data_IF_898159441651
#
_entry.id   IF_898159441651
#
_cell.length_a   1.000
_cell.length_b   1.000
_cell.length_c   1.000
_cell.angle_alpha   90.00
_cell.angle_beta   90.00
_cell.angle_gamma   90.00
#
_symmetry.space_group_name_H-M   'P 1'
#
loop_
_entity.id
_entity.type
_entity.pdbx_description
1 polymer ?
#
# COMPACT_ATOMS: atom_id res chain seq x y z
N UNK A 1 -12.50 -20.06 -0.07
CA UNK A 1 -13.20 -19.50 -1.87
C UNK A 1 -12.46 -19.08 -2.46
N UNK A 2 -12.39 -20.17 -3.68
CA UNK A 2 -11.81 -19.99 -5.08
C UNK A 2 -11.36 -18.40 -5.56
N UNK A 3 -10.12 -18.80 -6.17
CA UNK A 3 -10.19 -17.05 -7.09
C UNK A 3 -11.25 -17.20 -7.56
N UNK A 4 -11.58 -17.93 -8.70
CA UNK A 4 -12.87 -17.95 -9.39
C UNK A 4 -13.59 -17.35 -8.45
N UNK A 5 -14.05 -17.52 -7.23
CA UNK A 5 -15.22 -17.13 -6.38
C UNK A 5 -15.13 -15.24 -6.26
N UNK A 6 -13.54 -15.01 -5.92
CA UNK A 6 -13.32 -14.06 -5.26
C UNK A 6 -13.57 -13.15 -6.79
N UNK A 7 -12.84 -13.87 -7.84
CA UNK A 7 -13.35 -12.49 -9.10
C UNK A 7 -15.01 -12.63 -9.48
N UNK A 8 -15.72 -13.50 -9.38
CA UNK A 8 -16.78 -13.38 -9.21
C UNK A 8 -17.81 -12.89 -8.81
N UNK A 9 -17.25 -12.93 -7.17
CA UNK A 9 -17.65 -11.75 -6.49
C UNK A 9 -17.32 -10.29 -6.61
N UNK A 10 -15.77 -9.88 -6.97
CA UNK A 10 -15.71 -8.46 -7.38
C UNK A 10 -16.59 -8.21 -8.86
N UNK A 11 -16.40 -9.13 -9.81
CA UNK A 11 -16.98 -8.81 -10.72
C UNK A 11 -19.12 -7.97 -10.76
N UNK A 12 -19.50 -8.78 -9.48
CA UNK A 12 -20.95 -8.59 -9.45
C UNK A 12 -20.76 -8.12 -8.46
N UNK A 13 -20.32 -7.55 -7.62
CA UNK A 13 -20.29 -6.40 -6.70
C UNK A 13 -19.96 -5.07 -7.32
N UNK A 14 -19.08 -5.00 -8.31
CA UNK A 14 -18.62 -4.09 -9.30
C UNK A 14 -19.47 -3.72 -10.33
N UNK A 15 -20.32 -4.39 -10.97
CA UNK A 15 -21.85 -4.91 -11.28
C UNK A 15 -22.71 -4.31 -10.83
N UNK A 16 -22.90 -4.05 -9.58
CA UNK A 16 -24.25 -3.61 -8.39
C UNK A 16 -23.78 -2.49 -8.36
N UNK A 17 -22.42 -1.88 -8.45
CA UNK A 17 -21.89 -0.78 -7.70
C UNK A 17 -22.20 0.28 -9.12
N UNK A 18 -22.07 0.44 -10.02
CA UNK A 18 -21.77 0.69 -11.26
C UNK A 18 -23.48 0.76 -11.94
N UNK A 19 -24.32 1.06 -11.14
CA UNK A 19 -25.63 1.71 -11.46
C UNK A 19 -25.95 2.90 -11.54
N UNK A 20 -26.48 3.06 -13.25
CA UNK A 20 -25.93 4.78 -13.01
C UNK A 20 -27.08 5.35 -12.19
N UNK A 21 -26.89 5.61 -11.26
CA UNK A 21 -27.75 6.90 -10.54
C UNK A 21 -27.09 6.63 -8.93
N UNK A 22 -26.45 6.04 -8.06
CA UNK A 22 -26.03 5.98 -7.03
C UNK A 22 -24.16 6.20 -7.00
N UNK A 23 -24.52 7.28 -6.70
CA UNK A 23 -23.37 7.84 -6.14
C UNK A 23 -22.71 7.53 -4.98
N UNK A 24 -22.07 6.44 -4.55
CA UNK A 24 -20.62 6.55 -3.66
C UNK A 24 -20.34 7.72 -3.65
N UNK A 25 -20.09 7.94 -2.59
CA UNK A 25 -19.07 9.09 -2.18
C UNK A 25 -17.54 8.45 -2.51
N UNK A 26 -17.17 8.50 -3.97
CA UNK A 26 -15.62 8.35 -3.78
C UNK A 26 -14.86 9.59 -3.23
N UNK A 27 -14.57 8.94 -2.01
CA UNK A 27 -13.60 10.34 -1.10
C UNK A 27 -12.33 10.14 -2.07
N UNK A 28 -12.06 10.14 -3.14
CA UNK A 28 -11.02 11.17 -3.30
C UNK A 28 -10.08 11.38 -2.06
N UNK A 29 -9.50 10.75 -1.38
CA UNK A 29 -8.10 11.04 -0.88
C UNK A 29 -7.06 11.59 -1.07
N UNK A 30 -6.57 13.02 -1.15
CA UNK A 30 -5.36 13.46 -2.05
C UNK A 30 -4.39 12.46 -1.45
N UNK A 31 -4.60 12.12 -0.41
CA UNK A 31 -2.92 11.41 0.17
C UNK A 31 -2.87 10.27 -0.39
N UNK A 32 -4.15 9.72 -0.82
CA UNK A 32 -4.00 8.59 -2.32
C UNK A 32 -3.80 8.75 -3.52
N UNK A 33 -3.48 10.27 -4.01
CA UNK A 33 -3.20 10.37 -4.81
C UNK A 33 -2.23 10.17 -5.25
N UNK A 34 -1.43 9.40 -6.52
CA UNK A 34 -0.70 8.58 -6.66
C UNK A 34 -0.34 9.29 -8.13
N UNK A 35 0.44 10.57 -7.72
CA UNK A 35 0.53 11.52 -8.76
C UNK A 35 1.79 11.23 -10.07
N UNK A 36 1.32 10.66 -11.37
CA UNK A 36 2.61 10.51 -11.84
C UNK A 36 2.00 11.04 -13.32
N UNK A 37 2.97 12.30 -13.75
CA UNK A 37 2.45 13.35 -14.72
C UNK A 37 3.90 12.34 -16.06
N UNK A 38 3.32 12.29 -17.35
CA UNK A 38 4.08 11.66 -17.77
C UNK A 38 4.54 12.99 -18.54
N UNK A 39 4.21 14.09 -18.46
CA UNK A 39 5.13 15.49 -18.72
C UNK A 39 6.14 15.87 -18.04
N UNK A 40 6.04 15.50 -16.62
CA UNK A 40 7.37 15.17 -15.81
C UNK A 40 8.20 14.70 -15.84
N UNK A 41 9.59 14.52 -15.51
CA UNK A 41 10.95 14.09 -15.66
C UNK A 41 10.72 12.55 -15.28
N UNK A 42 10.39 12.97 -14.09
CA UNK A 42 10.52 11.29 -13.22
C UNK A 42 8.97 10.85 -13.13
N UNK A 43 7.89 10.83 -13.98
CA UNK A 43 7.14 10.25 -15.18
C UNK A 43 7.47 9.49 -15.88
N UNK A 44 8.28 10.46 -16.72
CA UNK A 44 8.75 9.50 -18.21
C UNK A 44 9.62 8.71 -17.88
N UNK A 45 10.31 8.90 -16.74
CA UNK A 45 11.90 7.43 -16.66
C UNK A 45 10.79 6.50 -16.17
N UNK A 46 9.65 7.03 -15.11
CA UNK A 46 8.83 5.86 -14.88
C UNK A 46 8.14 4.64 -15.84
N UNK A 47 7.58 5.28 -16.87
CA UNK A 47 7.25 5.08 -18.08
C UNK A 47 8.29 4.32 -18.96
N UNK A 48 9.00 4.77 -19.30
CA UNK A 48 10.43 4.12 -19.62
C UNK A 48 10.77 2.62 -18.75
N UNK A 49 11.11 2.37 -17.66
CA UNK A 49 11.22 1.55 -16.73
C UNK A 49 10.57 0.64 -16.74
N UNK A 50 8.72 0.93 -16.64
CA UNK A 50 7.56 -0.06 -17.02
C UNK A 50 7.51 -0.48 -18.58
N UNK A 51 7.98 0.06 -19.54
CA UNK A 51 8.47 -0.51 -20.88
C UNK A 51 9.61 -1.60 -20.93
N UNK A 52 10.31 -1.24 -19.87
CA UNK A 52 11.68 -2.07 -20.16
C UNK A 52 11.82 -3.25 -19.39
N UNK A 53 10.39 -2.78 -18.46
CA UNK A 53 10.08 -3.93 -17.38
C UNK A 53 11.17 -4.40 -16.27
N UNK A 54 11.48 -3.37 -15.62
CA UNK A 54 12.11 -2.72 -14.20
C UNK A 54 11.84 -1.87 -13.81
N UNK A 55 10.76 -1.67 -13.76
CA UNK A 55 9.69 -0.34 -12.82
C UNK A 55 9.62 -0.45 -11.64
N UNK A 56 9.95 -1.32 -10.53
CA UNK A 56 9.82 -1.34 -9.55
C UNK A 56 11.29 -1.56 -8.81
N UNK A 57 12.76 -2.06 -9.54
CA UNK A 57 13.59 -1.57 -9.25
C UNK A 57 14.07 0.28 -9.59
N UNK A 58 13.65 0.64 -10.97
CA UNK A 58 13.86 2.15 -10.52
C UNK A 58 12.93 2.90 -9.50
N UNK A 59 12.20 2.26 -9.80
CA UNK A 59 11.16 2.76 -7.87
C UNK A 59 11.68 2.52 -6.53
N UNK A 60 12.44 1.91 -6.54
CA UNK A 60 13.29 1.20 -5.30
C UNK A 60 14.74 2.08 -5.44
N UNK A 61 15.33 1.85 -6.19
CA UNK A 61 16.99 2.59 -6.63
C UNK A 61 16.87 3.81 -6.57
N UNK A 62 16.29 4.44 -7.46
CA UNK A 62 16.33 5.74 -8.10
C UNK A 62 15.03 6.37 -7.65
N UNK A 63 14.02 6.42 -7.71
CA UNK A 63 13.04 7.35 -7.28
C UNK A 63 13.06 8.53 -6.59
N UNK A 64 13.58 7.78 -5.29
CA UNK A 64 13.78 9.24 -4.45
C UNK A 64 14.80 9.85 -4.82
N UNK A 65 16.17 9.26 -4.95
CA UNK A 65 17.13 10.14 -5.45
C UNK A 65 17.08 11.28 -6.84
N UNK A 66 16.40 11.23 -7.31
CA UNK A 66 16.18 11.45 -8.37
C UNK A 66 14.71 12.32 -8.12
N UNK A 67 14.13 12.26 -6.79
CA UNK A 67 13.35 13.62 -5.77
C UNK A 67 13.73 14.95 -5.48
N UNK A 68 14.42 14.36 -4.87
CA UNK A 68 16.03 14.93 -4.33
C UNK A 68 16.78 15.95 -5.56
N UNK A 69 17.12 15.23 -6.05
CA UNK A 69 17.75 16.28 -7.69
C UNK A 69 16.96 17.06 -8.20
N UNK A 70 16.08 16.31 -8.42
CA UNK A 70 15.00 17.66 -9.12
C UNK A 70 14.19 18.72 -8.58
N UNK A 71 13.88 18.37 -7.23
CA UNK A 71 13.22 19.32 -6.08
C UNK A 71 12.08 18.57 -6.49
N UNK A 72 11.29 17.95 -6.69
CA UNK A 72 10.06 17.42 -7.06
C UNK A 72 8.89 17.48 -6.02
N UNK A 73 8.66 18.60 -6.09
CA UNK A 73 7.34 18.26 -5.24
C UNK A 73 5.60 17.43 -4.84
N UNK A 74 5.94 17.14 -6.71
CA UNK A 74 4.38 16.03 -6.50
C UNK A 74 4.35 14.98 -7.25
N UNK A 75 5.32 14.20 -7.62
CA UNK A 75 5.63 13.24 -8.44
C UNK A 75 5.83 12.03 -7.47
N UNK A 76 5.29 10.99 -7.28
CA UNK A 76 4.78 9.84 -6.70
C UNK A 76 6.69 9.32 -6.60
N UNK A 77 7.18 8.99 -5.91
CA UNK A 77 8.66 8.24 -5.39
C UNK A 77 7.97 6.90 -4.25
N UNK A 78 9.18 5.58 -4.14
CA UNK A 78 9.18 4.76 -3.18
C UNK A 78 8.81 5.52 -1.96
N UNK A 79 9.14 5.80 -1.60
CA UNK A 79 8.99 6.30 0.00
C UNK A 79 7.81 7.29 -0.07
N UNK A 80 7.22 7.88 -0.97
CA UNK A 80 6.15 8.76 -0.83
C UNK A 80 4.94 7.60 -1.19
N UNK A 81 5.19 6.75 -2.44
CA UNK A 81 4.11 5.68 -2.42
C UNK A 81 3.79 4.87 -1.19
N UNK A 82 5.05 4.60 -0.20
CA UNK A 82 5.09 3.38 0.72
C UNK A 82 4.83 4.21 2.02
N UNK A 83 4.85 5.59 2.13
CA UNK A 83 4.30 6.20 3.17
C UNK A 83 3.03 6.97 3.17
N UNK A 84 2.13 7.22 2.28
CA UNK A 84 1.12 7.21 2.01
C UNK A 84 0.06 5.94 2.65
N UNK A 85 0.31 4.82 1.85
CA UNK A 85 -0.30 3.40 1.88
C UNK A 85 0.16 3.02 3.77
N UNK A 86 1.10 3.27 4.13
CA UNK A 86 1.00 3.24 5.88
C UNK A 86 0.74 4.28 6.66
N UNK A 87 0.79 5.29 6.35
CA UNK A 87 -0.66 6.19 7.01
C UNK A 87 -2.18 5.97 7.03
N UNK A 88 -2.29 5.40 5.66
CA UNK A 88 -3.35 4.64 5.14
C UNK A 88 -3.76 3.49 6.25
N UNK A 89 -3.03 2.44 6.82
CA UNK A 89 -3.41 1.27 7.44
C UNK A 89 -2.84 1.70 9.20
N UNK A 90 -2.12 2.77 9.24
CA UNK A 90 -1.79 3.44 10.11
C UNK A 90 -3.31 4.34 11.29
N UNK A 91 -4.09 4.82 10.08
CA UNK A 91 -5.55 4.78 10.50
C UNK A 91 -6.54 3.81 10.69
N UNK A 92 -6.50 2.93 10.21
CA UNK A 92 -6.91 1.69 10.32
C UNK A 92 -6.46 0.87 11.71
N UNK A 93 -5.23 1.34 12.21
CA UNK A 93 -4.87 0.78 13.57
C UNK A 93 -5.23 1.96 14.66
N UNK A 94 -5.85 3.02 14.21
CA UNK A 94 -6.20 4.01 15.82
C UNK A 94 -7.80 3.58 15.74
N UNK A 95 -8.42 3.09 14.85
CA UNK A 95 -9.54 2.65 15.04
C UNK A 95 -9.67 1.24 15.39
N UNK A 96 -9.10 0.83 15.16
CA UNK A 96 -8.87 -1.13 15.82
C UNK A 96 -9.18 -1.47 17.05
N UNK A 97 -9.37 -0.37 18.52
CA UNK A 97 -9.65 -0.32 19.18
C UNK A 97 -10.94 -0.11 19.48
N UNK A 98 -11.48 0.78 18.54
CA UNK A 98 -12.81 1.12 18.93
C UNK A 98 -13.60 0.06 18.21
N UNK A 99 -13.28 -0.55 17.31
CA UNK A 99 -14.09 -2.03 16.43
C UNK A 99 -14.54 -2.88 17.41
N UNK A 100 -13.19 -3.37 17.84
CA UNK A 100 -12.85 -4.14 19.00
C UNK A 100 -14.16 -4.16 20.20
N UNK A 101 -14.48 -2.68 20.88
CA UNK A 101 -15.76 -2.33 21.62
C UNK A 101 -16.33 -2.67 21.36
N UNK A 102 -16.71 -2.31 19.76
CA UNK A 102 -18.36 -2.52 19.12
C UNK A 102 -18.83 -3.74 19.31
N UNK A 103 -17.48 -5.08 18.56
CA UNK A 103 -18.02 -6.25 18.64
C UNK A 103 -18.30 -6.77 19.56
N UNK A 104 -17.14 -6.52 20.87
CA UNK A 104 -17.43 -6.71 21.94
C UNK A 104 -18.92 -6.90 22.51
N UNK A 105 -19.61 -5.67 22.16
CA UNK A 105 -20.87 -5.32 22.63
C UNK A 105 -22.32 -6.05 21.93
N UNK A 106 -21.95 -6.24 21.00
CA UNK A 106 -23.03 -6.99 20.09
C UNK A 106 -22.34 -8.34 18.98
N UNK A 107 -21.99 -8.85 19.83
CA UNK A 107 -21.28 -10.60 18.92
C UNK A 107 -21.98 -10.71 18.33
N UNK A 108 -23.40 -11.09 18.51
CA UNK A 108 -23.91 -11.79 17.24
C UNK A 108 -24.37 -11.12 16.63
N UNK A 109 -24.45 -10.03 16.19
CA UNK A 109 -24.48 -8.84 15.51
C UNK A 109 -23.60 -9.11 14.20
N UNK A 110 -22.37 -9.10 14.87
CA UNK A 110 -21.01 -8.77 13.59
C UNK A 110 -20.47 -10.59 13.19
N UNK A 111 -21.15 -11.10 14.06
CA UNK A 111 -20.64 -13.12 13.58
C UNK A 111 -20.99 -13.31 12.29
N UNK A 112 -21.49 -12.88 11.39
CA UNK A 112 -21.94 -12.79 10.26
C UNK A 112 -20.65 -12.21 9.07
N UNK A 113 -19.84 -11.00 9.38
CA UNK A 113 -18.80 -10.35 9.44
C UNK A 113 -17.28 -11.47 10.06
N UNK A 114 -17.64 -12.44 10.34
CA UNK A 114 -16.52 -13.12 11.52
C UNK A 114 -15.75 -12.37 12.46
N UNK A 115 -16.46 -10.99 12.84
CA UNK A 115 -16.05 -10.33 13.86
C UNK A 115 -15.03 -9.36 12.95
N UNK A 116 -14.90 -9.26 12.10
CA UNK A 116 -13.79 -8.20 11.30
C UNK A 116 -13.86 -7.63 10.47
N UNK A 117 -13.38 -6.57 9.93
CA UNK A 117 -13.49 -5.45 9.05
C UNK A 117 -12.57 -5.45 8.06
N UNK A 118 -12.64 -5.55 7.38
CA UNK A 118 -11.81 -6.11 5.64
C UNK A 118 -12.82 -4.52 4.77
N UNK A 119 -11.24 -4.12 3.93
CA UNK A 119 -11.20 -3.17 3.22
C UNK A 119 -10.47 -3.63 1.99
N UNK A 120 -10.57 -3.35 0.65
CA UNK A 120 -10.04 -3.73 -0.69
C UNK A 120 -10.00 -2.72 -1.09
N UNK A 121 -8.12 -2.23 -1.26
CA UNK A 121 -7.85 -1.42 -2.22
C UNK A 121 -6.84 -1.28 -3.72
N UNK A 122 -7.70 -1.20 -4.30
CA UNK A 122 -7.36 -1.58 -6.45
C UNK A 122 -6.53 -0.60 -6.58
N UNK A 123 -5.45 -1.00 -6.92
CA UNK A 123 -4.27 0.01 -7.98
C UNK A 123 -4.00 -0.65 -9.21
N UNK A 124 -4.05 0.91 -9.83
CA UNK A 124 -3.74 0.39 -11.47
C UNK A 124 -2.16 0.46 -11.96
N UNK A 125 -1.70 0.53 -11.10
CA UNK A 125 0.13 0.41 -11.12
C UNK A 125 0.88 0.02 -9.61
N UNK A 126 2.01 0.50 -9.76
CA UNK A 126 3.35 -0.56 -8.54
C UNK A 126 3.29 0.33 -7.35
N UNK A 127 1.92 1.01 -6.69
CA UNK A 127 1.80 1.45 -5.80
C UNK A 127 2.08 0.60 -4.14
N UNK A 128 1.34 -0.06 -3.99
CA UNK A 128 1.44 -1.10 -2.91
C UNK A 128 2.62 -1.89 -3.03
N UNK A 129 2.85 -2.37 -3.93
CA UNK A 129 4.35 -2.48 -3.81
C UNK A 129 5.14 -2.01 -3.28
N UNK A 130 5.77 -0.68 -3.50
CA UNK A 130 6.17 0.36 -2.93
C UNK A 130 5.92 0.15 -1.36
N UNK A 131 5.01 -0.57 -1.11
CA UNK A 131 4.99 -0.45 0.67
C UNK A 131 5.64 -1.42 0.94
N UNK A 132 4.70 -2.93 0.32
CA UNK A 132 5.50 -4.11 0.68
C UNK A 132 7.19 -4.26 0.42
N UNK A 133 7.55 -3.87 -0.27
CA UNK A 133 9.07 -3.53 -0.66
C UNK A 133 9.74 -2.53 0.69
N UNK A 134 9.07 -2.08 1.25
CA UNK A 134 9.43 -0.56 2.10
C UNK A 134 9.46 -1.70 3.76
N UNK A 135 8.31 -2.48 3.63
CA UNK A 135 8.00 -3.52 5.03
C UNK A 135 9.31 -4.83 5.03
N UNK A 136 9.70 -5.20 3.78
CA UNK A 136 10.71 -6.19 3.73
C UNK A 136 11.93 -5.43 3.70
N UNK A 137 12.50 -4.03 2.85
CA UNK A 137 13.40 -3.25 3.37
C UNK A 137 14.01 -3.23 5.53
N UNK A 138 12.77 -2.92 5.44
CA UNK A 138 12.86 -2.72 7.22
C UNK A 138 13.25 -3.76 8.09
N UNK A 139 12.50 -4.80 7.71
CA UNK A 139 12.61 -5.75 8.64
C UNK A 139 13.87 -6.87 8.64
N UNK A 140 14.09 -7.32 6.89
CA UNK A 140 15.08 -8.12 6.39
C UNK A 140 15.73 -7.44 5.70
N UNK A 141 16.03 -6.06 5.21
CA UNK A 141 16.53 -5.13 4.66
C UNK A 141 17.24 -5.08 2.97
N UNK A 142 17.92 -4.40 2.43
CA UNK A 142 17.97 -3.95 1.08
C UNK A 142 18.33 -5.51 -0.07
N UNK A 143 19.11 -6.24 0.90
CA UNK A 143 18.91 -7.63 -0.22
C UNK A 143 18.69 -8.29 -0.20
N UNK A 144 17.10 -8.74 0.39
CA UNK A 144 15.95 -9.18 0.85
C UNK A 144 15.06 -8.93 -0.34
N UNK A 145 15.28 -7.40 -0.93
CA UNK A 145 14.06 -6.23 -1.29
C UNK A 145 14.47 -6.87 -3.05
N UNK A 146 16.32 -6.65 -2.85
CA UNK A 146 15.91 -7.29 -4.28
C UNK A 146 15.88 -8.47 -5.06
N UNK A 147 16.05 -9.55 -4.43
CA UNK A 147 15.59 -11.17 -4.06
C UNK A 147 14.10 -10.75 -4.63
N UNK A 148 13.53 -10.44 -3.24
CA UNK A 148 11.69 -10.13 -3.76
C UNK A 148 11.64 -9.68 -5.24
N UNK A 149 12.17 -8.92 -5.52
CA UNK A 149 11.88 -8.13 -7.15
C UNK A 149 11.92 -8.92 -7.97
N UNK A 150 13.36 -10.18 -8.07
CA UNK A 150 13.90 -10.62 -8.76
C UNK A 150 12.71 -11.94 -8.84
N UNK A 151 11.61 -12.26 -8.05
CA UNK A 151 10.72 -13.40 -8.38
C UNK A 151 9.84 -13.05 -9.20
N UNK A 152 9.21 -11.73 -9.86
CA UNK A 152 8.19 -11.09 -10.72
C UNK A 152 9.38 -11.41 -11.77
N UNK A 153 8.39 -12.04 -12.65
CA UNK A 153 8.81 -12.28 -14.12
C UNK A 153 9.33 -10.48 -15.14
N UNK A 154 8.43 -9.92 -14.83
CA UNK A 154 8.62 -8.97 -14.61
C UNK A 154 9.28 -7.10 -14.37
N UNK A 155 9.44 -7.82 -13.44
CA UNK A 155 10.04 -6.58 -12.17
C UNK A 155 8.93 -5.45 -12.35
N UNK A 156 7.95 -5.73 -12.69
CA UNK A 156 6.79 -4.66 -12.87
C UNK A 156 6.05 -4.92 -11.69
N UNK A 157 6.00 -5.90 -10.70
CA UNK A 157 4.76 -5.92 -9.81
C UNK A 157 4.23 -6.96 -10.10
N UNK A 158 3.29 -6.48 -9.05
CA UNK A 158 1.21 -7.56 -8.90
C UNK A 158 1.11 -7.61 -10.21
N UNK A 159 0.49 -8.89 -11.03
CA UNK A 159 -0.73 -9.20 -11.33
C UNK A 159 -2.01 -9.07 -11.15
N UNK A 160 -2.55 -8.31 -12.24
CA UNK A 160 -3.65 -7.73 -12.12
C UNK A 160 -4.80 -8.02 -10.85
N UNK A 161 -4.33 -9.52 -10.46
CA UNK A 161 -5.22 -9.98 -9.51
C UNK A 161 -4.23 -10.23 -7.78
N UNK A 162 -2.79 -9.89 -8.18
CA UNK A 162 -2.47 -10.38 -7.01
C UNK A 162 -2.21 -8.82 -6.14
N UNK A 163 -1.80 -8.78 -4.93
CA UNK A 163 -1.58 -8.31 -3.60
C UNK A 163 -1.36 -9.03 -2.67
N UNK A 164 -1.21 -7.95 -1.25
CA UNK A 164 -1.15 -8.71 -0.10
C UNK A 164 -2.38 -8.37 1.14
N UNK A 165 -2.08 -8.91 1.95
CA UNK A 165 -2.84 -8.72 2.88
C UNK A 165 -2.67 -7.86 4.20
N UNK A 166 -3.02 -7.13 4.82
CA UNK A 166 -2.51 -6.40 5.95
C UNK A 166 -3.99 -6.75 7.27
N UNK A 167 -3.59 -7.51 8.20
CA UNK A 167 -3.97 -7.97 9.05
C UNK A 167 -3.51 -6.86 10.40
N UNK A 168 -4.82 -6.60 11.23
CA UNK A 168 -4.23 -6.30 12.31
C UNK A 168 -5.14 -7.27 13.44
N UNK A 169 -3.59 -7.35 14.51
CA UNK A 169 -3.93 -8.36 15.33
C UNK A 169 -4.48 -7.54 16.85
N UNK A 170 -5.19 -8.51 17.64
CA UNK A 170 -5.18 -8.11 18.83
C UNK A 170 -3.98 -8.87 19.94
N UNK A 171 -3.03 -8.25 20.10
CA UNK A 171 -1.98 -9.05 21.18
C UNK A 171 -2.61 -8.50 22.65
N UNK A 172 -3.50 -9.64 23.31
CA UNK A 172 -4.16 -9.31 24.71
C UNK A 172 -3.06 -8.81 25.62
N UNK A 173 -2.98 -7.34 25.56
CA UNK A 173 -2.42 -6.39 26.55
C UNK A 173 -1.13 -6.20 26.39
N UNK A 174 -0.53 -6.14 24.17
CA UNK A 174 0.27 -5.30 24.35
C UNK A 174 0.32 -4.62 22.83
N UNK A 175 1.10 -4.09 22.80
CA UNK A 175 0.49 -3.24 21.44
C UNK A 175 0.21 -3.62 20.52
N UNK A 176 -0.68 -3.84 19.23
CA UNK A 176 -1.35 -4.49 18.13
C UNK A 176 -0.09 -4.45 17.31
N UNK A 177 0.30 -5.81 16.95
CA UNK A 177 1.30 -6.27 15.75
C UNK A 177 0.43 -6.15 14.46
N UNK A 178 1.08 -6.01 13.47
CA UNK A 178 0.87 -5.53 12.13
C UNK A 178 1.47 -7.01 11.61
N UNK A 179 0.26 -7.90 10.70
CA UNK A 179 0.85 -9.43 10.17
C UNK A 179 0.93 -8.99 8.30
N UNK A 180 1.81 -8.85 7.71
CA UNK A 180 1.50 -8.71 6.68
C UNK A 180 1.87 -10.16 5.69
N UNK A 181 0.97 -10.57 4.94
CA UNK A 181 1.21 -11.86 4.07
C UNK A 181 1.03 -11.49 2.75
N UNK A 182 2.13 -11.94 2.00
CA UNK A 182 1.87 -12.09 0.37
C UNK A 182 2.31 -13.52 0.27
N UNK A 183 1.50 -14.68 -0.66
CA UNK A 183 1.40 -15.51 -0.91
C UNK A 183 1.77 -16.69 0.39
N UNK A 184 2.95 -17.24 0.33
CA UNK A 184 3.33 -17.89 1.47
C UNK A 184 4.10 -17.52 2.58
N UNK A 185 4.45 -16.38 2.21
CA UNK A 185 5.47 -14.90 2.90
C UNK A 185 4.38 -14.30 3.82
N UNK A 186 5.01 -14.43 5.46
CA UNK A 186 4.53 -13.53 6.50
C UNK A 186 5.30 -12.84 7.09
N UNK A 187 4.92 -11.28 7.09
CA UNK A 187 6.02 -10.71 8.38
C UNK A 187 4.85 -9.97 9.50
N UNK A 188 5.62 -10.00 10.41
CA UNK A 188 5.04 -9.42 11.79
C UNK A 188 5.88 -8.41 12.12
N UNK A 189 5.57 -7.38 11.93
CA UNK A 189 6.17 -5.85 12.23
C UNK A 189 5.29 -5.58 13.51
N UNK A 190 6.14 -4.32 14.31
CA UNK A 190 5.32 -3.44 15.47
C UNK A 190 5.11 -2.30 14.55
N UNK A 191 4.07 -1.75 14.79
CA UNK A 191 3.47 -0.52 14.38
C UNK A 191 4.75 0.63 14.03
N UNK A 192 5.50 0.75 15.13
CA UNK A 192 6.56 1.36 14.87
C UNK A 192 7.16 1.28 13.62
N UNK A 193 7.37 0.64 12.95
CA UNK A 193 7.53 0.36 11.28
C UNK A 193 6.68 1.05 10.57
N UNK A 194 5.08 1.54 11.02
CA UNK A 194 4.35 2.46 9.64
C UNK A 194 4.98 3.59 10.29
N UNK A 195 5.56 4.58 11.45
CA UNK A 195 5.20 5.61 11.81
C UNK A 195 7.23 5.86 11.15
N UNK A 196 8.30 4.62 11.45
CA UNK A 196 9.50 4.66 10.17
C UNK A 196 8.78 4.83 9.16
N UNK A 197 8.34 4.16 8.00
CA UNK A 197 8.27 4.35 6.62
C UNK A 197 7.15 5.35 6.58
N UNK A 198 6.22 6.78 7.28
CA UNK A 198 6.21 7.74 7.36
C UNK A 198 7.09 8.48 7.44
N UNK A 199 7.79 8.39 8.16
CA UNK A 199 8.97 9.71 8.41
C UNK A 199 9.85 10.12 7.51
N UNK A 200 10.40 8.24 6.67
CA UNK A 200 10.85 8.70 5.38
C UNK A 200 10.61 9.83 4.61
N UNK A 201 9.10 9.44 4.78
CA UNK A 201 8.42 10.14 3.39
C UNK A 201 8.22 11.77 3.79
N UNK A 202 7.86 11.89 4.79
CA UNK A 202 8.58 13.26 5.64
C UNK A 202 9.66 14.02 5.38
N UNK A 203 10.00 13.08 5.83
CA UNK A 203 12.25 13.90 5.82
C UNK A 203 12.10 13.67 4.05
N UNK A 204 11.67 13.01 3.02
CA UNK A 204 12.13 13.13 1.69
C UNK A 204 10.86 14.83 1.30
N UNK A 205 9.79 15.02 1.37
CA UNK A 205 9.23 15.64 1.24
C UNK A 205 9.94 17.09 2.00
N UNK A 206 10.14 17.33 3.18
CA UNK A 206 10.69 18.11 3.79
C UNK A 206 12.18 18.87 3.06
N UNK A 207 12.92 17.67 3.08
CA UNK A 207 14.24 17.97 2.14
C UNK A 207 13.71 19.17 1.10
N UNK A 208 13.08 18.39 0.32
CA UNK A 208 12.83 19.28 -1.41
C UNK A 208 11.79 20.81 -1.10
N UNK A 209 10.92 20.84 -0.04
CA UNK A 209 10.89 22.41 0.48
C UNK A 209 11.41 23.42 1.00
N UNK A 210 12.54 22.55 1.93
CA UNK A 210 13.37 23.74 2.70
C UNK A 210 14.26 24.16 1.83
N UNK A 211 14.95 23.55 1.03
CA UNK A 211 16.32 24.15 -0.60
C UNK A 211 15.58 25.34 -1.35
N UNK A 212 14.29 25.86 -0.82
CA UNK A 212 13.38 27.57 -1.54
C UNK A 212 14.19 28.15 -0.57
#
# INVERSE_FOLDING_TARGET
MSLEEIKQVIDHELAKEFFPGRTQKEIITEKLSFYWDKDSVLGRELYEHDASKDALIYLWKSSDRRVRELLDQKTTSYSRAAGNIAELVQKYVRIFPHWEKIVKKDPEKYKKFKNEFQRFFGSHQTFIECFLLKVIEKVEGSLAVEDFINRFPDKNGFGFSEGFTVQIKDTEGEKPDLCIHFHEQEWNIPISILDEIIKERDELNQFVNNIK
#
